data_IF_683181707397
#
_entry.id   IF_683181707397
#
_cell.length_a   1.000
_cell.length_b   1.000
_cell.length_c   1.000
_cell.angle_alpha   90.00
_cell.angle_beta   90.00
_cell.angle_gamma   90.00
#
_symmetry.space_group_name_H-M   'P 1'
#
loop_
_entity.id
_entity.type
_entity.pdbx_description
1 polymer ?
#
# COMPACT_ATOMS: atom_id res chain seq x y z
N UNK A 1 -3.52 30.28 -12.53
CA UNK A 1 -3.36 28.68 -12.23
C UNK A 1 -2.32 28.05 -11.17
N UNK A 2 -1.23 28.88 -11.21
CA UNK A 2 -0.14 28.40 -10.20
C UNK A 2 -0.65 28.53 -8.47
N UNK A 3 -1.46 29.41 -8.37
CA UNK A 3 -1.92 29.92 -7.10
C UNK A 3 -3.45 28.90 -6.57
N UNK A 4 -4.01 28.15 -7.73
CA UNK A 4 -4.78 27.14 -7.71
C UNK A 4 -4.16 25.58 -7.47
N UNK A 5 -3.36 25.34 -7.94
CA UNK A 5 -2.44 24.58 -8.36
C UNK A 5 -1.97 24.14 -6.58
N UNK A 6 -1.38 25.23 -5.68
CA UNK A 6 -0.52 25.25 -4.58
C UNK A 6 -1.79 24.98 -3.86
N UNK A 7 -2.98 25.75 -4.03
CA UNK A 7 -4.10 25.70 -2.69
C UNK A 7 -4.87 23.90 -2.79
N UNK A 8 -4.55 23.37 -3.88
CA UNK A 8 -4.80 22.31 -4.00
C UNK A 8 -3.99 21.00 -3.48
N UNK A 9 -2.43 21.09 -3.81
CA UNK A 9 -1.58 20.45 -3.20
C UNK A 9 -1.76 20.58 -1.83
N UNK A 10 -1.22 21.89 -1.03
CA UNK A 10 -1.29 21.84 0.30
C UNK A 10 -2.92 21.85 1.31
N UNK A 11 -4.07 21.69 0.33
CA UNK A 11 -5.28 20.65 0.67
C UNK A 11 -5.49 19.34 0.82
N UNK A 12 -4.82 18.54 -0.31
CA UNK A 12 -4.45 17.48 0.04
C UNK A 12 -3.01 16.95 1.16
N UNK A 13 -1.87 17.33 1.01
CA UNK A 13 -1.33 17.50 2.51
C UNK A 13 -2.43 17.30 3.72
N UNK A 14 -2.73 18.29 4.20
CA UNK A 14 -4.07 18.66 5.15
C UNK A 14 -4.67 17.24 5.17
N UNK A 15 -5.39 16.97 4.31
CA UNK A 15 -5.97 15.54 4.23
C UNK A 15 -5.28 14.61 4.88
N UNK A 16 -4.24 14.29 4.01
CA UNK A 16 -3.02 12.99 4.26
C UNK A 16 -3.01 13.04 5.81
N UNK A 17 -2.38 14.26 6.34
CA UNK A 17 -1.92 14.56 7.63
C UNK A 17 -2.91 14.09 8.64
N UNK A 18 -4.13 14.69 8.45
CA UNK A 18 -5.38 14.63 9.11
C UNK A 18 -6.11 12.68 9.60
N UNK A 19 -5.71 12.23 8.07
CA UNK A 19 -6.20 10.70 7.85
C UNK A 19 -4.87 9.92 8.79
N UNK A 20 -3.48 10.38 8.64
CA UNK A 20 -2.15 9.75 9.77
C UNK A 20 -2.60 10.25 10.67
N UNK A 21 -2.74 10.98 11.64
CA UNK A 21 -3.35 11.25 12.96
C UNK A 21 -4.53 10.36 13.20
N UNK A 22 -5.14 10.57 12.74
CA UNK A 22 -6.95 9.64 12.88
C UNK A 22 -6.44 8.22 13.31
N UNK A 23 -5.70 7.92 12.07
CA UNK A 23 -4.99 6.23 12.18
C UNK A 23 -4.24 5.87 13.24
N UNK A 24 -3.04 7.00 13.63
CA UNK A 24 -2.44 6.40 14.98
C UNK A 24 -3.02 6.94 15.98
N UNK A 25 -4.02 7.95 16.28
CA UNK A 25 -4.79 7.57 17.77
C UNK A 25 -5.51 6.30 17.83
N UNK A 26 -6.43 5.60 16.23
CA UNK A 26 -6.87 4.66 16.00
C UNK A 26 -6.02 3.12 17.11
N UNK A 27 -5.14 3.17 16.19
CA UNK A 27 -3.70 2.66 16.66
C UNK A 27 -3.05 2.21 18.19
N UNK A 28 -3.46 3.96 18.33
CA UNK A 28 -3.07 3.63 20.28
C UNK A 28 -4.26 3.53 21.08
N UNK A 29 -4.90 3.71 20.91
CA UNK A 29 -6.33 3.35 21.58
C UNK A 29 -6.85 1.87 21.52
N UNK A 30 -6.68 1.29 20.31
CA UNK A 30 -6.75 -0.56 20.38
C UNK A 30 -5.23 -0.83 20.84
N UNK A 31 -4.19 -0.47 21.01
CA UNK A 31 -3.17 -0.91 21.61
C UNK A 31 -3.68 -0.79 23.37
N UNK A 32 -4.38 0.31 23.94
CA UNK A 32 -4.62 0.72 24.86
C UNK A 32 -5.87 -0.18 25.67
N UNK A 33 -6.87 -0.48 24.53
CA UNK A 33 -8.07 -1.42 25.34
C UNK A 33 -7.39 -2.95 25.26
N UNK A 34 -6.40 -3.22 24.10
CA UNK A 34 -5.73 -4.84 24.31
C UNK A 34 -4.97 -5.34 25.47
N UNK A 35 -4.83 -3.83 25.61
CA UNK A 35 -3.83 -4.28 27.43
C UNK A 35 -4.72 -4.40 28.61
N UNK A 36 -6.22 -3.72 28.20
CA UNK A 36 -6.86 -4.36 29.50
C UNK A 36 -7.74 -5.55 28.99
N UNK A 37 -8.32 -6.34 27.84
CA UNK A 37 -9.11 -7.26 27.48
C UNK A 37 -7.99 -7.88 26.42
N UNK A 38 -7.35 -8.69 26.66
CA UNK A 38 -6.08 -9.18 25.56
C UNK A 38 -6.77 -10.13 24.83
N UNK A 39 -8.62 -10.45 25.07
CA UNK A 39 -8.69 -11.79 24.22
C UNK A 39 -10.05 -11.20 23.22
N UNK A 40 -9.94 -10.03 23.10
CA UNK A 40 -10.78 -9.10 22.06
C UNK A 40 -10.21 -9.39 20.65
N UNK A 41 -10.76 -10.04 19.55
CA UNK A 41 -10.76 -10.07 18.44
C UNK A 41 -11.14 -9.20 17.75
N UNK A 42 -12.00 -8.20 18.15
CA UNK A 42 -12.52 -7.04 17.41
C UNK A 42 -11.51 -6.11 17.83
N UNK A 43 -11.10 -5.73 19.39
CA UNK A 43 -10.05 -5.05 19.03
C UNK A 43 -8.69 -5.15 18.59
N UNK A 44 -8.22 -6.22 18.39
CA UNK A 44 -7.19 -7.11 17.58
C UNK A 44 -6.86 -6.56 15.93
N UNK A 45 -8.59 -6.78 15.38
CA UNK A 45 -8.78 -6.58 14.04
C UNK A 45 -8.82 -5.15 14.01
N UNK A 46 -9.09 -4.14 14.41
CA UNK A 46 -9.19 -2.47 14.55
C UNK A 46 -7.87 -2.28 14.65
N UNK A 47 -7.16 -2.97 15.57
CA UNK A 47 -5.12 -2.33 15.62
C UNK A 47 -4.57 -2.81 14.44
N UNK A 48 -5.09 -3.95 13.87
CA UNK A 48 -4.43 -4.55 12.22
C UNK A 48 -4.67 -3.67 11.43
N UNK A 49 -6.05 -3.28 11.36
CA UNK A 49 -6.39 -2.30 10.36
C UNK A 49 -5.65 -0.61 10.34
N UNK A 50 -5.78 -0.04 11.75
CA UNK A 50 -4.94 0.90 11.99
C UNK A 50 -3.46 0.81 11.56
N UNK A 51 -2.85 -0.21 11.40
CA UNK A 51 -1.24 -0.37 11.24
C UNK A 51 -1.30 -0.51 9.70
N UNK A 52 -2.17 -1.14 8.99
CA UNK A 52 -2.08 -1.58 7.54
C UNK A 52 -2.64 -0.28 7.13
N UNK A 53 -3.26 0.61 7.85
CA UNK A 53 -3.83 2.19 7.12
C UNK A 53 -2.18 2.93 7.02
N UNK A 54 -1.60 3.10 8.60
CA UNK A 54 -0.31 3.66 8.51
C UNK A 54 0.61 2.99 7.92
N UNK A 55 0.61 2.35 7.04
CA UNK A 55 1.28 1.54 6.43
C UNK A 55 2.07 2.50 5.15
N UNK A 56 0.74 3.08 4.76
CA UNK A 56 0.79 4.12 3.59
C UNK A 56 1.05 5.18 3.70
N UNK A 57 1.53 5.69 4.66
CA UNK A 57 2.32 6.73 5.26
C UNK A 57 3.96 6.82 5.52
N UNK A 58 4.36 5.36 4.96
CA UNK A 58 5.60 5.06 5.44
C UNK A 58 5.85 4.57 3.75
N UNK A 59 7.18 4.60 4.22
CA UNK A 59 8.31 3.97 3.04
C UNK A 59 9.49 2.62 3.53
N UNK A 60 9.66 1.96 2.49
CA UNK A 60 10.91 0.85 2.75
C UNK A 60 10.45 0.06 3.93
N UNK A 61 12.04 0.19 4.99
CA UNK A 61 11.65 -1.00 5.57
C UNK A 61 10.08 -0.61 6.71
N UNK A 62 9.91 0.68 6.94
CA UNK A 62 9.26 0.74 7.89
C UNK A 62 7.82 0.71 7.35
N UNK A 63 7.49 0.41 6.13
CA UNK A 63 6.29 0.12 5.69
C UNK A 63 5.67 -1.16 6.05
N UNK A 64 6.95 -2.05 5.72
CA UNK A 64 7.06 -3.96 5.91
C UNK A 64 6.96 -3.96 6.93
N UNK A 65 7.39 -3.65 8.34
CA UNK A 65 7.34 -3.70 9.42
C UNK A 65 5.62 -3.60 10.16
N UNK A 66 5.31 -2.31 9.66
CA UNK A 66 3.96 -2.35 10.11
C UNK A 66 3.14 -3.21 9.21
N UNK A 67 3.21 -3.91 7.92
CA UNK A 67 2.50 -4.32 7.43
C UNK A 67 2.23 -6.10 8.41
N UNK A 68 3.73 -6.87 8.41
CA UNK A 68 4.17 -7.56 9.38
C UNK A 68 3.36 -7.65 10.56
N UNK A 69 3.18 -6.39 11.30
CA UNK A 69 2.91 -6.41 12.87
C UNK A 69 1.25 -6.39 12.56
N UNK A 70 0.76 -5.54 11.24
CA UNK A 70 -1.18 -5.63 11.10
C UNK A 70 -1.27 -7.00 11.00
N UNK A 71 -0.47 -8.16 9.81
CA UNK A 71 -0.64 -9.57 9.68
C UNK A 71 -0.78 -10.37 11.18
N UNK A 72 0.36 -10.05 11.89
CA UNK A 72 0.08 -10.47 13.23
C UNK A 72 -1.01 -10.38 14.18
N UNK A 73 -1.24 -9.25 13.79
CA UNK A 73 -2.76 -8.91 14.43
C UNK A 73 -3.75 -9.51 14.51
N UNK A 74 -3.69 -9.55 13.00
CA UNK A 74 -5.55 -9.95 12.14
C UNK A 74 -5.19 -11.71 12.49
N UNK A 75 -3.92 -12.32 12.49
CA UNK A 75 -3.72 -13.73 12.35
C UNK A 75 -4.11 -14.06 14.44
N UNK A 76 -3.83 -12.98 15.36
CA UNK A 76 -3.98 -13.29 16.62
C UNK A 76 -5.54 -12.66 16.78
N UNK A 77 -6.42 -11.82 16.22
CA UNK A 77 -7.78 -11.90 16.23
C UNK A 77 -8.57 -13.27 15.99
N UNK A 78 -7.96 -13.99 14.31
CA UNK A 78 -8.36 -15.53 14.46
C UNK A 78 -7.93 -16.37 15.06
N UNK A 79 -6.86 -16.61 16.15
CA UNK A 79 -6.66 -17.10 17.12
C UNK A 79 -8.13 -17.19 17.78
N UNK A 80 -8.76 -16.18 18.49
CA UNK A 80 -10.04 -16.44 19.00
C UNK A 80 -10.80 -16.21 18.20
N UNK A 81 -11.05 -15.69 17.33
CA UNK A 81 -12.72 -16.24 16.37
C UNK A 81 -11.79 -16.28 15.33
N UNK A 82 -11.98 -17.66 15.12
CA UNK A 82 -11.59 -18.20 13.49
C UNK A 82 -12.65 -18.15 12.50
N UNK A 83 -13.69 -17.37 12.21
CA UNK A 83 -15.03 -17.03 11.74
C UNK A 83 -15.13 -15.82 11.61
N UNK A 84 -14.48 -14.77 11.81
CA UNK A 84 -14.08 -13.70 12.27
C UNK A 84 -14.06 -13.19 10.86
N UNK A 85 -15.08 -12.47 10.03
CA UNK A 85 -14.69 -12.50 8.50
C UNK A 85 -14.41 -11.27 8.20
N UNK A 86 -14.25 -10.15 9.09
CA UNK A 86 -14.12 -8.89 8.93
C UNK A 86 -11.68 -9.07 9.21
N UNK A 87 -11.45 -9.49 10.51
CA UNK A 87 -10.10 -9.93 10.14
C UNK A 87 -9.76 -10.86 9.01
N UNK A 88 -10.92 -11.65 8.63
CA UNK A 88 -10.38 -12.85 7.11
C UNK A 88 -9.95 -11.68 6.07
N UNK A 89 -10.73 -10.80 5.81
CA UNK A 89 -10.72 -9.86 4.65
C UNK A 89 -9.26 -8.93 4.74
N UNK A 90 -9.45 -8.34 6.29
CA UNK A 90 -8.40 -7.66 6.21
C UNK A 90 -6.89 -8.37 6.49
N UNK A 91 -7.14 -9.63 6.81
CA UNK A 91 -5.96 -10.58 6.58
C UNK A 91 -5.27 -10.51 4.90
N UNK A 92 -6.80 -10.99 4.59
CA UNK A 92 -6.27 -11.00 2.52
C UNK A 92 -5.82 -9.64 2.24
N UNK A 93 -5.91 -8.76 2.69
CA UNK A 93 -5.35 -7.42 2.09
C UNK A 93 -4.26 -6.87 2.48
N UNK A 94 -4.25 -6.99 3.55
CA UNK A 94 -2.36 -7.68 4.63
C UNK A 94 -1.51 -8.12 3.43
N UNK A 95 -1.72 -9.59 3.83
CA UNK A 95 -1.16 -10.85 2.32
C UNK A 95 -0.63 -10.11 0.82
N UNK A 96 -1.66 -9.56 0.40
CA UNK A 96 -1.69 -9.22 -0.93
C UNK A 96 -0.75 -7.91 -0.48
N UNK A 97 -0.53 -6.84 -0.16
CA UNK A 97 0.34 -5.94 -0.01
C UNK A 97 1.38 -6.63 0.37
N UNK A 98 1.33 -7.39 0.97
CA UNK A 98 2.87 -8.18 1.22
C UNK A 98 3.13 -8.64 -0.20
N UNK A 99 2.74 -9.37 -1.06
CA UNK A 99 3.16 -10.07 -1.75
C UNK A 99 3.75 -8.77 -3.17
N UNK A 100 3.17 -7.85 -2.99
CA UNK A 100 3.64 -7.00 -3.86
C UNK A 100 4.91 -6.50 -3.54
N UNK A 101 5.30 -6.33 -2.35
CA UNK A 101 7.02 -6.20 -1.89
C UNK A 101 7.83 -7.06 -2.26
N UNK A 102 7.38 -8.52 -2.78
CA UNK A 102 8.48 -9.10 -3.42
C UNK A 102 8.48 -9.05 -4.77
N UNK A 103 9.98 -8.95 -5.26
CA UNK A 103 10.30 -8.94 -6.88
C UNK A 103 10.35 -10.22 -7.06
N UNK A 104 10.18 -11.32 -7.10
CA UNK A 104 10.43 -12.89 -6.72
C UNK A 104 8.86 -12.99 -7.36
N UNK A 105 8.68 -13.94 -7.91
CA UNK A 105 7.27 -14.24 -8.42
C UNK A 105 6.54 -15.52 -7.68
N UNK A 106 7.48 -16.05 -7.21
CA UNK A 106 7.05 -17.57 -6.46
C UNK A 106 6.62 -16.81 -4.97
N UNK A 107 7.77 -16.26 -4.51
CA UNK A 107 7.44 -15.70 -2.97
C UNK A 107 5.68 -14.61 -3.04
N UNK A 108 6.02 -13.87 -4.06
CA UNK A 108 5.01 -13.30 -3.77
C UNK A 108 3.18 -14.47 -4.15
N UNK A 109 3.82 -14.81 -5.44
CA UNK A 109 2.86 -15.89 -5.23
C UNK A 109 2.01 -17.20 -3.96
N UNK A 110 2.89 -17.23 -3.04
CA UNK A 110 2.67 -17.24 -1.74
C UNK A 110 1.79 -16.79 -0.76
N UNK A 111 1.94 -15.68 -1.12
CA UNK A 111 1.06 -14.51 -0.88
C UNK A 111 0.33 -14.25 -1.02
N UNK A 112 -0.32 -14.50 -2.21
CA UNK A 112 -1.36 -13.82 -3.03
C UNK A 112 -2.54 -15.24 -2.52
N UNK A 113 -1.75 -16.54 -2.96
CA UNK A 113 -2.31 -17.87 -2.84
C UNK A 113 -3.26 -17.87 -1.02
N UNK A 114 -2.69 -17.34 0.20
CA UNK A 114 -2.78 -17.21 1.26
C UNK A 114 -3.82 -16.41 1.38
N UNK A 115 -3.83 -15.09 0.47
CA UNK A 115 -4.91 -13.70 0.73
C UNK A 115 -6.11 -14.57 0.12
N UNK A 116 -5.93 -15.61 -1.41
CA UNK A 116 -7.17 -15.55 -1.60
C UNK A 116 -8.27 -16.94 -0.54
N UNK A 117 -6.98 -17.37 0.03
CA UNK A 117 -7.69 -18.56 1.30
C UNK A 117 -8.48 -17.72 2.05
N UNK A 118 -8.07 -16.39 2.64
CA UNK A 118 -8.44 -15.79 3.38
C UNK A 118 -9.80 -14.86 2.95
N UNK A 119 -9.75 -14.75 1.54
CA UNK A 119 -11.11 -13.97 1.24
C UNK A 119 -12.09 -15.29 1.07
N UNK A 120 -11.78 -16.43 0.34
CA UNK A 120 -12.59 -17.31 -0.14
C UNK A 120 -13.52 -17.52 1.74
N UNK A 121 -12.51 -17.69 2.23
CA UNK A 121 -13.13 -18.34 3.96
C UNK A 121 -14.19 -16.76 4.74
N UNK A 122 -13.91 -15.47 3.92
CA UNK A 122 -14.96 -14.25 4.09
C UNK A 122 -15.74 -14.21 3.77
N UNK A 123 -15.90 -14.51 2.65
CA UNK A 123 -17.11 -14.97 1.58
C UNK A 123 -17.96 -16.31 2.08
N UNK A 124 -17.42 -17.28 2.39
CA UNK A 124 -18.11 -18.46 2.93
C UNK A 124 -18.84 -17.70 4.86
N UNK A 125 -18.17 -16.62 5.48
CA UNK A 125 -19.11 -16.18 6.38
C UNK A 125 -20.14 -15.09 5.98
N UNK A 126 -20.09 -14.77 5.24
CA UNK A 126 -20.66 -13.65 4.40
C UNK A 126 -21.21 -13.52 3.41
N UNK A 127 -21.23 -14.63 2.30
CA UNK A 127 -21.86 -14.70 0.97
C UNK A 127 -22.37 -13.78 0.14
N UNK A 128 -23.29 -12.52 0.85
CA UNK A 128 -23.78 -11.62 0.23
C UNK A 128 -22.94 -10.62 0.28
N UNK A 129 -21.92 -10.64 0.60
CA UNK A 129 -20.84 -9.59 1.30
C UNK A 129 -20.55 -9.12 -0.66
N UNK A 130 -20.56 -8.01 -1.27
CA UNK A 130 -20.04 -7.99 -2.77
C UNK A 130 -18.38 -7.19 -2.52
N UNK A 131 -18.38 -6.74 -1.40
CA UNK A 131 -16.61 -5.68 -1.03
C UNK A 131 -16.10 -7.51 -1.03
N UNK A 132 -16.34 -8.69 -0.33
CA UNK A 132 -15.60 -9.57 -0.04
C UNK A 132 -15.38 -10.46 -1.65
N UNK A 133 -16.17 -10.70 -2.26
CA UNK A 133 -16.13 -10.97 -3.27
C UNK A 133 -15.29 -10.86 -4.57
N UNK A 134 -15.64 -9.40 -4.72
CA UNK A 134 -14.79 -8.59 -5.43
C UNK A 134 -13.36 -8.82 -4.80
N UNK A 135 -12.84 -8.53 -3.38
CA UNK A 135 -11.45 -9.01 -3.27
C UNK A 135 -11.09 -10.22 -3.66
N UNK A 136 -11.96 -11.33 -3.23
CA UNK A 136 -11.57 -12.17 -4.23
C UNK A 136 -11.19 -12.71 -5.41
N UNK A 137 -12.00 -12.04 -6.32
CA UNK A 137 -11.67 -11.56 -8.16
C UNK A 137 -10.43 -11.36 -8.14
N UNK A 138 -10.42 -9.86 -7.41
CA UNK A 138 -9.07 -9.04 -7.84
C UNK A 138 -7.93 -9.62 -7.27
N UNK A 139 -7.81 -10.62 -6.22
CA UNK A 139 -6.99 -11.15 -5.55
C UNK A 139 -6.58 -12.51 -6.72
N UNK A 140 -7.25 -12.95 -7.41
CA UNK A 140 -7.22 -13.66 -8.69
C UNK A 140 -6.54 -13.10 -9.82
N UNK A 141 -6.71 -11.82 -10.09
CA UNK A 141 -5.54 -10.83 -10.77
C UNK A 141 -4.28 -10.53 -10.54
N UNK A 142 -4.13 -10.57 -9.05
CA UNK A 142 -3.00 -10.30 -8.71
C UNK A 142 -1.26 -10.96 -8.93
N UNK A 143 -1.03 -12.17 -9.65
CA UNK A 143 -0.41 -12.52 -10.12
C UNK A 143 0.02 -11.92 -11.74
N UNK A 144 -0.99 -11.75 -12.30
CA UNK A 144 -0.63 -11.45 -13.47
C UNK A 144 -0.13 -9.44 -13.63
N UNK A 145 -1.26 -8.83 -12.33
CA UNK A 145 -0.87 -7.49 -12.15
C UNK A 145 0.72 -7.55 -11.56
N UNK A 146 1.24 -8.36 -10.75
CA UNK A 146 2.45 -8.64 -9.98
C UNK A 146 3.42 -8.63 -11.40
N UNK A 147 4.06 -9.45 -12.28
CA UNK A 147 4.05 -9.91 -13.41
C UNK A 147 4.35 -8.33 -14.47
N UNK A 148 3.25 -7.83 -14.59
CA UNK A 148 3.42 -6.50 -15.53
C UNK A 148 3.83 -5.48 -15.13
N UNK A 149 3.90 -5.18 -13.81
CA UNK A 149 4.75 -4.42 -12.74
C UNK A 149 6.01 -4.46 -12.63
N UNK A 150 6.09 -5.82 -12.47
CA UNK A 150 7.84 -6.27 -12.41
C UNK A 150 8.53 -5.48 -14.04
N UNK A 151 7.79 -5.91 -14.94
CA UNK A 151 8.40 -6.03 -16.37
C UNK A 151 8.66 -4.19 -16.40
N UNK A 152 7.74 -3.29 -16.15
CA UNK A 152 7.45 -2.31 -16.16
C UNK A 152 8.54 -1.60 -15.65
N UNK A 153 9.20 -2.25 -14.10
CA UNK A 153 10.35 -1.38 -13.34
C UNK A 153 11.42 -1.87 -13.97
N UNK A 154 11.32 -3.09 -14.58
CA UNK A 154 12.95 -3.78 -15.42
C UNK A 154 12.84 -2.46 -16.43
N UNK A 155 11.68 -2.69 -17.46
CA UNK A 155 12.12 -1.66 -18.70
C UNK A 155 12.88 -0.28 -17.70
N UNK A 156 11.64 0.69 -16.84
CA UNK A 156 12.63 1.66 -16.55
C UNK A 156 13.64 1.49 -16.09
N UNK A 157 14.42 0.70 -15.41
CA UNK A 157 15.66 0.50 -14.65
C UNK A 157 16.78 0.41 -16.31
N UNK A 158 16.39 -0.64 -17.20
CA UNK A 158 17.38 -0.41 -18.37
C UNK A 158 17.15 0.81 -19.01
N UNK A 159 15.63 2.11 -19.17
CA UNK A 159 16.08 2.80 -19.83
C UNK A 159 16.81 3.94 -19.04
N UNK A 160 16.84 4.08 -17.80
CA UNK A 160 17.77 4.85 -16.86
C UNK A 160 19.23 4.37 -17.02
N UNK A 161 19.74 3.49 -16.91
CA UNK A 161 21.30 2.82 -17.10
C UNK A 161 21.47 3.03 -18.85
N UNK A 162 20.45 2.92 -19.80
CA UNK A 162 21.18 3.41 -21.12
C UNK A 162 20.74 5.08 -21.04
N UNK A 163 20.52 5.65 -20.47
CA UNK A 163 20.62 7.15 -20.61
C UNK A 163 21.52 7.70 -19.35
N UNK A 164 22.39 6.99 -18.61
CA UNK A 164 23.74 7.18 -17.98
C UNK A 164 24.30 6.43 -18.84
N UNK A 165 24.42 5.46 -19.57
CA UNK A 165 25.32 5.06 -20.18
C UNK A 165 25.77 6.05 -21.04
N UNK A 166 24.83 6.65 -22.00
CA UNK A 166 24.75 7.76 -23.06
C UNK A 166 25.56 9.08 -22.70
N UNK A 167 24.99 9.48 -21.18
CA UNK A 167 25.53 10.90 -20.57
C UNK A 167 27.53 10.67 -20.55
N UNK A 168 27.67 9.33 -20.25
CA UNK A 168 29.41 8.99 -19.90
C UNK A 168 29.67 8.78 -20.73
N UNK A 169 28.89 8.49 -22.30
CA UNK A 169 30.21 8.58 -23.52
C UNK A 169 30.14 10.03 -24.25
N UNK A 170 29.04 10.44 -23.75
CA UNK A 170 29.27 12.34 -24.14
C UNK A 170 30.36 12.83 -23.56
N UNK A 171 30.75 12.74 -21.99
CA UNK A 171 31.86 13.62 -21.32
C UNK A 171 33.15 12.48 -21.40
N UNK A 172 33.12 11.88 -22.05
CA UNK A 172 34.33 11.09 -22.02
C UNK A 172 34.74 11.00 -23.70
N UNK A 173 33.92 11.61 -24.57
CA UNK A 173 34.07 11.78 -26.08
C UNK A 173 34.38 13.35 -26.35
N UNK A 174 33.74 14.32 -24.86
CA UNK A 174 34.05 15.45 -24.83
C UNK A 174 35.25 16.43 -25.01
N UNK A 175 36.50 15.67 -25.26
CA UNK A 175 38.10 16.64 -25.37
C UNK A 175 38.26 17.22 -26.34
N UNK A 176 37.36 17.81 -26.88
CA UNK A 176 37.62 19.45 -27.77
C UNK A 176 36.48 19.49 -28.22
N UNK A 177 36.18 20.92 -28.11
CA UNK A 177 36.01 21.68 -28.33
C UNK A 177 35.00 23.21 -27.46
N UNK A 178 36.08 24.66 -27.14
CA UNK A 178 35.38 25.39 -26.77
C UNK A 178 34.00 25.83 -27.23
N UNK A 179 33.20 26.24 -26.13
CA UNK A 179 31.65 27.17 -26.58
C UNK A 179 30.70 27.29 -25.49
N UNK A 180 30.59 28.32 -24.71
CA UNK A 180 29.43 29.18 -24.09
C UNK A 180 28.00 28.42 -24.29
N UNK A 181 27.47 28.14 -22.98
CA UNK A 181 25.89 28.65 -23.00
C UNK A 181 25.25 28.05 -21.47
N UNK A 182 25.39 28.77 -20.33
CA UNK A 182 24.81 29.05 -19.21
C UNK A 182 22.89 28.86 -19.67
N UNK A 183 22.64 27.52 -19.40
CA UNK A 183 20.98 27.46 -18.69
C UNK A 183 20.82 26.60 -17.61
N UNK A 184 20.73 26.91 -16.55
CA UNK A 184 20.31 26.32 -15.13
C UNK A 184 19.01 25.49 -15.61
N UNK A 185 19.53 24.11 -15.25
CA UNK A 185 18.19 23.47 -15.03
C UNK A 185 18.15 22.83 -13.79
N UNK A 186 17.19 22.73 -13.03
CA UNK A 186 17.28 22.19 -11.47
C UNK A 186 16.97 21.26 -11.60
N UNK A 187 17.93 20.22 -11.15
CA UNK A 187 18.19 18.79 -11.16
C UNK A 187 17.16 18.67 -10.01
N UNK A 188 15.88 18.26 -10.27
CA UNK A 188 15.29 16.99 -9.67
C UNK A 188 16.02 15.90 -9.52
N UNK A 189 15.89 15.86 -8.12
CA UNK A 189 16.93 14.56 -7.55
C UNK A 189 15.92 13.18 -7.79
N UNK A 190 17.19 11.91 -8.42
CA UNK A 190 16.24 11.16 -9.55
C UNK A 190 15.22 9.75 -7.79
N UNK A 191 15.76 10.10 -6.63
CA UNK A 191 15.28 9.16 -5.59
C UNK A 191 13.70 9.81 -5.80
N UNK A 192 13.45 11.13 -5.21
CA UNK A 192 12.56 11.43 -4.99
C UNK A 192 11.17 11.26 -6.11
N UNK A 193 11.07 10.73 -7.15
CA UNK A 193 10.60 10.40 -8.54
C UNK A 193 10.59 8.94 -8.43
N UNK A 194 11.20 7.87 -8.09
CA UNK A 194 11.57 6.54 -7.81
C UNK A 194 10.34 6.56 -6.49
N UNK A 195 10.33 7.12 -5.45
CA UNK A 195 9.42 6.69 -4.53
C UNK A 195 8.21 7.01 -4.62
N UNK A 196 7.43 8.00 -5.49
CA UNK A 196 6.75 8.72 -5.63
C UNK A 196 5.41 7.97 -6.86
N UNK A 197 6.10 6.95 -7.88
CA UNK A 197 5.46 5.87 -8.35
C UNK A 197 5.01 5.11 -7.86
N UNK A 198 5.68 4.76 -6.92
CA UNK A 198 5.61 2.98 -6.24
C UNK A 198 4.75 3.19 -5.08
N UNK A 199 4.37 4.30 -4.66
CA UNK A 199 3.49 4.56 -3.91
C UNK A 199 1.89 4.64 -4.13
N UNK A 200 1.61 5.23 -6.11
CA UNK A 200 0.55 5.32 -6.16
C UNK A 200 -0.24 4.70 -6.83
N UNK A 201 0.56 3.71 -7.41
CA UNK A 201 -0.39 2.98 -8.62
C UNK A 201 -1.15 1.91 -7.69
N UNK A 202 -0.49 1.01 -6.68
CA UNK A 202 -0.87 0.08 -6.34
C UNK A 202 -1.99 0.22 -5.37
N UNK A 203 -1.45 1.18 -4.65
CA UNK A 203 -2.02 1.32 -3.43
C UNK A 203 -3.78 1.80 -3.45
N UNK A 204 -3.68 2.90 -4.61
CA UNK A 204 -5.00 3.52 -4.83
C UNK A 204 -6.44 2.32 -4.81
N UNK A 205 -6.29 1.38 -5.73
CA UNK A 205 -7.35 0.48 -5.75
C UNK A 205 -7.45 -0.54 -4.52
N UNK A 206 -6.58 -0.71 -3.55
CA UNK A 206 -6.94 -1.19 -2.13
C UNK A 206 -7.56 0.11 -1.39
N UNK A 207 -6.93 1.21 -1.20
CA UNK A 207 -7.44 2.51 -0.60
C UNK A 207 -8.80 2.74 -1.19
N UNK A 208 -9.29 2.39 -2.55
CA UNK A 208 -10.63 3.06 -2.62
C UNK A 208 -11.96 2.01 -2.05
N UNK A 209 -11.12 0.32 -2.00
CA UNK A 209 -12.12 -0.33 -1.49
C UNK A 209 -12.21 -0.46 0.00
N UNK A 210 -11.72 0.32 0.47
CA UNK A 210 -11.52 0.52 2.20
C UNK A 210 -12.29 1.41 2.48
N UNK A 211 -11.93 2.67 2.08
CA UNK A 211 -13.34 4.42 2.44
C UNK A 211 -14.53 3.94 1.47
N UNK A 212 -14.88 2.99 0.47
CA UNK A 212 -15.91 2.58 0.46
C UNK A 212 -16.72 2.07 1.51
N UNK A 213 -16.02 0.65 2.19
CA UNK A 213 -16.43 0.19 3.61
C UNK A 213 -16.26 0.93 4.70
N UNK A 214 -15.98 2.24 5.25
CA UNK A 214 -15.92 2.97 6.10
C UNK A 214 -16.76 3.70 6.03
N UNK A 215 -17.58 4.34 4.70
CA UNK A 215 -18.54 4.69 4.48
C UNK A 215 -19.89 4.30 4.76
N UNK A 216 -20.16 2.84 4.47
CA UNK A 216 -21.17 2.01 4.23
C UNK A 216 -21.34 1.91 5.61
N UNK A 217 -20.15 1.37 6.51
CA UNK A 217 -20.34 0.93 8.17
C UNK A 217 -20.69 2.26 8.72
N UNK A 218 -20.55 3.84 8.57
CA UNK A 218 -21.02 5.08 9.02
C UNK A 218 -22.55 5.23 9.01
N UNK A 219 -22.84 4.53 7.63
CA UNK A 219 -24.22 5.22 7.04
C UNK A 219 -25.19 4.20 7.87
N UNK A 220 -24.69 2.76 8.36
CA UNK A 220 -24.90 1.94 9.34
C UNK A 220 -25.63 1.55 10.45
N UNK A 221 -24.64 2.92 11.36
CA UNK A 221 -24.11 3.31 12.19
C UNK A 221 -25.63 4.98 12.45
N UNK A 222 -26.27 5.53 11.70
CA UNK A 222 -27.31 6.11 11.59
C UNK A 222 -28.99 5.83 11.50
N UNK A 223 -28.97 4.69 11.44
CA UNK A 223 -30.38 4.15 11.18
C UNK A 223 -30.59 2.61 11.82
#
# INVERSE_FOLDING_TARGET
MADQEQQQSASLHREELERMLFFEEARQRAEAEHAQNPTDAHVLTRWGGALLELAHFRQGVDAVEMIELAVTKFNDALKIDPKKHDALWCLGNALTSQGFLFAEAEKAGEYFDEAKRCFERAVAEEPENEIYKKALEMTEKAPSLHAELQNQLAAQQRAQEAAQQYQREQTIGGGSSSGGGKEGGEQADPDEFYYSMLGWGTFAVIATSWLVMMNVQAARAQT
#
